data_IF_373671694406
#
_entry.id   IF_373671694406
#
_cell.length_a   1.000
_cell.length_b   1.000
_cell.length_c   1.000
_cell.angle_alpha   90.00
_cell.angle_beta   90.00
_cell.angle_gamma   90.00
#
_symmetry.space_group_name_H-M   'P 1'
#
loop_
_entity.id
_entity.type
_entity.pdbx_description
1 polymer ?
#
# COMPACT_ATOMS: atom_id res chain seq x y z
N UNK A 1 2.88 60.12 -4.79
CA UNK A 1 4.24 58.63 -4.78
C UNK A 1 3.85 57.94 -3.53
N UNK A 2 3.26 58.56 -2.15
CA UNK A 2 3.09 57.59 -1.27
C UNK A 2 1.68 56.55 -1.09
N UNK A 3 0.59 57.41 -2.21
CA UNK A 3 -0.13 56.02 -2.85
C UNK A 3 -0.09 54.96 -3.42
N UNK A 4 1.04 55.07 -4.45
CA UNK A 4 2.04 53.85 -5.47
C UNK A 4 2.67 52.82 -4.47
N UNK A 5 3.34 53.88 -4.12
CA UNK A 5 4.43 52.27 -2.90
C UNK A 5 3.33 51.90 -2.00
N UNK A 6 2.34 52.59 -1.24
CA UNK A 6 1.68 51.97 -0.47
C UNK A 6 0.78 50.95 -0.96
N UNK A 7 0.19 51.08 -2.37
CA UNK A 7 -0.81 49.92 -2.92
C UNK A 7 0.77 48.78 -3.47
N UNK A 8 1.59 49.16 -3.75
CA UNK A 8 2.92 48.32 -4.10
C UNK A 8 3.49 47.32 -3.00
N UNK A 9 3.34 47.93 -1.76
CA UNK A 9 3.57 47.00 -0.72
C UNK A 9 2.79 46.17 -0.23
N UNK A 10 1.12 46.87 -0.35
CA UNK A 10 0.23 46.14 0.07
C UNK A 10 -0.05 44.97 -1.27
N UNK A 11 0.32 44.75 -2.20
CA UNK A 11 0.31 43.74 -3.05
C UNK A 11 1.81 43.16 -2.95
N UNK A 12 2.70 43.49 -2.90
CA UNK A 12 3.71 42.47 -2.00
C UNK A 12 3.40 41.42 -0.80
N UNK A 13 2.17 42.41 0.14
CA UNK A 13 2.10 41.75 1.13
C UNK A 13 1.18 40.17 1.05
N UNK A 14 -0.15 41.10 0.04
CA UNK A 14 -1.11 39.93 -0.54
C UNK A 14 -0.26 38.91 -1.41
N UNK A 15 0.43 38.93 -2.14
CA UNK A 15 0.90 37.65 -2.87
C UNK A 15 1.73 36.94 -1.62
N UNK A 16 2.97 37.35 -0.76
CA UNK A 16 3.23 36.66 0.34
C UNK A 16 2.05 35.89 1.00
N UNK A 17 1.16 36.27 1.02
CA UNK A 17 0.07 35.56 2.28
C UNK A 17 -0.50 34.66 1.16
N UNK A 18 -0.58 35.13 0.07
CA UNK A 18 -1.44 33.85 -1.18
C UNK A 18 -0.49 32.88 -1.06
N UNK A 19 0.90 32.89 -1.32
CA UNK A 19 1.93 32.01 -1.63
C UNK A 19 2.11 30.82 -0.71
N UNK A 20 2.11 31.57 1.10
CA UNK A 20 2.58 30.73 2.24
C UNK A 20 0.81 30.21 2.16
N UNK A 21 -0.36 30.20 2.19
CA UNK A 21 -1.13 29.56 1.73
C UNK A 21 -1.31 28.86 1.06
N UNK A 22 -1.15 28.61 -0.54
CA UNK A 22 -1.03 27.66 -0.77
C UNK A 22 0.25 26.36 -1.07
N UNK A 23 1.11 26.78 -0.43
CA UNK A 23 2.36 26.18 0.53
C UNK A 23 1.73 24.91 1.28
N UNK A 24 0.90 25.88 2.14
CA UNK A 24 0.01 25.11 3.32
C UNK A 24 -0.63 23.99 3.04
N UNK A 25 -1.82 24.81 2.15
CA UNK A 25 -2.87 23.71 1.42
C UNK A 25 -2.02 22.64 0.56
N UNK A 26 -1.41 23.05 -0.23
CA UNK A 26 -0.33 21.47 -1.24
C UNK A 26 0.31 20.41 0.10
N UNK A 27 0.97 21.10 0.88
CA UNK A 27 1.22 20.34 1.97
C UNK A 27 0.17 19.59 2.60
N UNK A 28 -0.63 20.02 3.28
CA UNK A 28 -2.44 19.00 4.01
C UNK A 28 -2.99 18.08 2.48
N UNK A 29 -2.86 18.57 1.31
CA UNK A 29 -3.22 17.40 0.36
C UNK A 29 -2.43 16.67 0.22
N UNK A 30 -0.94 16.63 0.22
CA UNK A 30 0.14 15.59 0.07
C UNK A 30 0.13 14.90 1.45
N UNK A 31 0.04 15.64 2.60
CA UNK A 31 -0.15 14.40 3.57
C UNK A 31 -1.24 13.75 3.73
N UNK A 32 -2.34 14.28 3.41
CA UNK A 32 -3.59 13.23 3.30
C UNK A 32 -3.61 11.76 2.32
N UNK A 33 -2.52 12.35 1.00
CA UNK A 33 -2.47 11.50 -0.01
C UNK A 33 -1.44 10.53 0.75
N UNK A 34 -0.70 10.80 1.42
CA UNK A 34 0.45 9.81 2.37
C UNK A 34 -0.01 9.13 3.17
N UNK A 35 -1.12 9.56 3.90
CA UNK A 35 -1.63 8.78 4.98
C UNK A 35 -3.04 7.96 4.60
N UNK A 36 -3.13 8.02 3.00
CA UNK A 36 -4.27 6.83 2.74
C UNK A 36 -3.14 5.53 1.75
N UNK A 37 -2.00 6.05 1.91
CA UNK A 37 -0.72 4.64 1.53
C UNK A 37 -0.70 4.02 2.39
N UNK A 38 -0.53 5.06 3.56
CA UNK A 38 -0.38 4.29 4.79
C UNK A 38 -1.04 3.28 5.54
N UNK A 39 -2.56 3.45 5.48
CA UNK A 39 -3.53 3.13 5.70
C UNK A 39 -3.91 1.80 5.16
N UNK A 40 -3.66 1.62 3.83
CA UNK A 40 -3.67 0.62 2.50
C UNK A 40 -2.40 -0.48 3.18
N UNK A 41 -0.96 -0.09 3.89
CA UNK A 41 0.12 -0.63 3.75
C UNK A 41 -0.45 -1.35 5.76
N UNK A 42 -0.70 -0.63 6.42
CA UNK A 42 -1.14 -1.61 7.22
C UNK A 42 -1.95 -2.26 7.30
N UNK A 43 -2.88 -1.74 6.26
CA UNK A 43 -4.10 -3.15 6.36
C UNK A 43 -3.68 -4.55 5.90
N UNK A 44 -3.01 -4.10 4.57
CA UNK A 44 -2.25 -5.16 3.68
C UNK A 44 -1.08 -5.99 4.89
N UNK A 45 -0.78 -5.39 5.33
CA UNK A 45 0.24 -5.86 6.84
C UNK A 45 -0.09 -6.86 7.46
N UNK A 46 -1.74 -5.89 7.84
CA UNK A 46 -2.47 -7.32 8.95
C UNK A 46 -2.87 -8.02 8.28
N UNK A 47 -3.82 -7.81 7.19
CA UNK A 47 -4.44 -9.06 6.49
C UNK A 47 -3.16 -10.45 6.09
N UNK A 48 -1.79 -10.04 5.51
CA UNK A 48 -0.93 -10.39 4.90
C UNK A 48 -0.41 -11.68 5.94
N UNK A 49 -0.55 -10.58 7.49
CA UNK A 49 0.37 -10.94 8.66
C UNK A 49 -0.50 -12.47 9.39
N UNK A 50 -1.67 -12.16 9.47
CA UNK A 50 -2.65 -12.94 9.68
C UNK A 50 -2.80 -14.13 9.11
N UNK A 51 -3.03 -13.60 7.55
CA UNK A 51 -3.33 -14.85 6.80
C UNK A 51 -2.61 -15.97 6.70
N UNK A 52 -1.33 -15.72 6.24
CA UNK A 52 -0.04 -16.28 6.43
C UNK A 52 0.51 -17.30 7.48
N UNK A 53 0.50 -16.67 8.62
CA UNK A 53 0.26 -17.18 10.08
C UNK A 53 -0.50 -18.06 10.55
N UNK A 54 -1.53 -17.92 10.02
CA UNK A 54 -2.40 -19.09 10.65
C UNK A 54 -2.78 -19.76 9.64
N UNK A 55 -2.21 -19.97 8.16
CA UNK A 55 -2.29 -20.72 7.31
C UNK A 55 -2.25 -21.98 7.70
N UNK A 56 -2.95 -22.85 7.12
CA UNK A 56 -2.48 -24.40 7.21
C UNK A 56 -1.35 -24.80 5.95
N UNK A 57 -1.71 -24.42 4.70
CA UNK A 57 -0.95 -24.58 3.44
C UNK A 57 -1.02 -23.21 2.65
N UNK A 58 -0.48 -23.15 2.41
CA UNK A 58 0.77 -21.83 1.33
C UNK A 58 1.07 -22.34 0.32
N UNK A 59 0.37 -21.88 -1.11
CA UNK A 59 0.57 -22.85 -2.32
C UNK A 59 0.88 -21.35 -3.43
N UNK A 60 2.47 -20.83 -3.80
CA UNK A 60 2.49 -19.64 -4.82
C UNK A 60 1.96 -20.40 -5.59
N UNK A 61 1.13 -20.08 -6.59
CA UNK A 61 0.82 -20.14 -7.88
C UNK A 61 1.57 -19.34 -9.10
N UNK A 62 1.99 -18.04 -8.75
CA UNK A 62 2.88 -16.97 -9.54
C UNK A 62 3.53 -16.12 -8.63
N UNK A 63 4.15 -15.71 -9.12
CA UNK A 63 5.32 -14.52 -8.40
C UNK A 63 4.10 -13.27 -8.06
N UNK A 64 2.79 -13.10 -8.44
CA UNK A 64 2.04 -12.50 -8.01
C UNK A 64 0.79 -13.04 -7.61
N UNK A 65 0.48 -14.04 -7.54
CA UNK A 65 -0.54 -14.92 -6.85
C UNK A 65 -0.37 -15.87 -5.96
N UNK A 66 -0.95 -15.80 -4.51
CA UNK A 66 -1.07 -16.74 -4.01
C UNK A 66 -2.32 -17.32 -3.26
N UNK A 67 -2.27 -18.70 -2.84
CA UNK A 67 -3.48 -19.12 -2.28
C UNK A 67 -2.82 -19.86 -1.19
N UNK A 68 -3.66 -19.28 -0.07
CA UNK A 68 -3.98 -19.72 1.18
C UNK A 68 -5.08 -20.70 1.74
N UNK A 69 -4.65 -21.96 2.37
CA UNK A 69 -5.69 -22.51 2.95
C UNK A 69 -5.95 -22.35 4.23
N UNK A 70 -6.83 -22.24 5.06
CA UNK A 70 -7.54 -21.75 6.36
C UNK A 70 -7.13 -23.14 7.22
N UNK A 71 -7.46 -22.90 8.47
CA UNK A 71 -7.39 -24.25 9.20
C UNK A 71 -8.45 -24.66 9.21
N UNK A 72 -9.78 -24.12 8.69
CA UNK A 72 -11.23 -24.46 8.52
C UNK A 72 -11.51 -25.04 7.29
N UNK A 73 -10.24 -25.20 6.27
CA UNK A 73 -10.30 -25.71 4.95
C UNK A 73 -10.76 -24.58 4.12
N UNK A 74 -11.32 -23.30 4.64
CA UNK A 74 -11.64 -22.45 3.41
C UNK A 74 -10.16 -22.08 2.99
N UNK A 75 -10.48 -21.37 1.32
CA UNK A 75 -9.29 -21.28 0.69
C UNK A 75 -9.86 -19.47 0.24
N UNK A 76 -8.19 -18.79 0.42
CA UNK A 76 -8.36 -17.42 0.29
C UNK A 76 -7.04 -17.56 -1.20
N UNK A 77 -7.79 -17.16 -2.11
CA UNK A 77 -6.65 -16.50 -3.55
C UNK A 77 -6.41 -15.25 -3.70
N UNK A 78 -5.35 -14.78 -3.51
CA UNK A 78 -4.77 -13.52 -3.54
C UNK A 78 -3.89 -13.26 -4.77
N UNK A 79 -4.79 -12.37 -5.71
CA UNK A 79 -3.64 -11.75 -6.68
C UNK A 79 -3.94 -10.53 -7.15
N UNK A 80 -3.24 -10.07 -8.12
CA UNK A 80 -2.67 -8.88 -8.65
C UNK A 80 -3.72 -9.04 -9.77
N UNK A 81 -5.02 -7.99 -9.59
CA UNK A 81 -5.48 -7.72 -10.63
C UNK A 81 -5.09 -6.48 -11.40
N UNK A 82 -4.64 -6.50 -13.01
CA UNK A 82 -3.75 -5.70 -13.93
C UNK A 82 -4.73 -4.40 -14.52
N UNK A 83 -6.33 -5.11 -14.62
CA UNK A 83 -7.02 -4.14 -14.83
C UNK A 83 -7.38 -2.97 -13.93
N UNK A 84 -8.08 -3.64 -12.73
CA UNK A 84 -8.27 -2.23 -11.85
C UNK A 84 -6.75 -2.01 -10.81
N UNK A 85 -5.51 -2.34 -11.27
CA UNK A 85 -4.53 -2.35 -10.08
C UNK A 85 -4.78 -2.53 -8.71
N UNK A 86 -5.42 -3.12 -8.74
CA UNK A 86 -5.73 -3.71 -6.88
C UNK A 86 -5.28 -5.18 -6.86
N UNK A 87 -4.89 -5.61 -5.73
CA UNK A 87 -4.97 -6.42 -4.48
C UNK A 87 -6.58 -7.31 -4.39
N UNK A 88 -6.82 -8.23 -5.05
CA UNK A 88 -7.96 -8.98 -5.01
C UNK A 88 -7.93 -10.33 -4.18
N UNK A 89 -8.49 -10.67 -3.06
CA UNK A 89 -9.02 -11.86 -2.55
C UNK A 89 -10.49 -12.75 -2.80
N UNK A 90 -10.55 -13.71 -3.48
CA UNK A 90 -11.65 -14.60 -4.19
C UNK A 90 -12.06 -13.91 -5.05
N UNK A 91 -11.65 -12.44 -5.46
CA UNK A 91 -12.08 -11.78 -6.52
C UNK A 91 -12.52 -10.29 -6.15
N UNK A 92 -12.57 -10.56 -4.86
CA UNK A 92 -13.14 -8.81 -4.04
C UNK A 92 -12.12 -8.32 -3.96
N UNK A 93 -11.69 -7.10 -4.49
CA UNK A 93 -10.73 -6.06 -3.93
C UNK A 93 -10.42 -5.61 -2.43
N UNK A 94 -9.55 -6.01 -1.58
CA UNK A 94 -9.18 -5.69 -0.52
C UNK A 94 -8.62 -4.41 -0.05
N UNK A 95 -7.97 -3.71 -1.56
CA UNK A 95 -7.01 -2.36 -1.23
C UNK A 95 -7.89 -1.26 -1.91
N UNK A 96 -7.78 0.18 -0.90
CA UNK A 96 -8.62 1.07 -1.00
C UNK A 96 -8.69 1.31 -3.06
N UNK A 97 -9.70 1.81 -3.96
CA UNK A 97 -9.79 2.68 -4.77
C UNK A 97 -8.86 3.63 -5.68
N UNK A 98 -8.42 4.55 -3.98
CA UNK A 98 -7.39 5.63 -4.03
C UNK A 98 -6.27 4.80 -4.03
N UNK A 99 -5.45 3.71 -4.49
CA UNK A 99 -4.42 3.18 -4.54
C UNK A 99 -4.25 2.07 -5.68
N UNK A 100 -3.55 2.81 -6.33
CA UNK A 100 -2.95 1.88 -7.32
C UNK A 100 -1.78 0.93 -6.37
N UNK A 101 -1.95 -0.60 -6.54
CA UNK A 101 -1.28 -1.89 -6.57
C UNK A 101 0.01 -1.59 -7.88
N UNK A 102 1.39 -1.22 -8.10
CA UNK A 102 2.05 -1.29 -9.11
C UNK A 102 2.72 -2.59 -9.01
N UNK A 103 3.01 -2.85 -8.64
CA UNK A 103 4.10 -4.33 -8.21
C UNK A 103 3.71 -5.09 -6.94
N UNK A 104 3.31 -6.43 -6.67
CA UNK A 104 2.90 -7.16 -6.07
C UNK A 104 3.85 -8.68 -6.40
N UNK A 105 4.87 -8.75 -5.76
CA UNK A 105 5.60 -10.02 -5.66
C UNK A 105 5.98 -10.90 -4.56
N UNK A 106 5.80 -12.28 -4.50
CA UNK A 106 5.88 -13.24 -3.61
C UNK A 106 7.00 -13.99 -3.66
N UNK A 107 8.20 -13.88 -2.80
CA UNK A 107 9.08 -14.46 -2.88
C UNK A 107 9.10 -16.00 -1.71
N UNK A 108 9.05 -17.04 -1.91
CA UNK A 108 9.34 -18.21 -1.13
C UNK A 108 10.64 -17.49 -0.23
N UNK A 109 10.77 -17.52 1.06
CA UNK A 109 12.06 -17.00 2.00
C UNK A 109 12.39 -18.36 2.62
N UNK A 110 11.31 -19.17 2.70
CA UNK A 110 12.13 -20.77 3.46
C UNK A 110 13.33 -21.30 3.33
N UNK A 111 14.09 -21.47 4.19
CA UNK A 111 15.22 -22.39 4.43
C UNK A 111 15.33 -24.02 4.18
N UNK A 112 15.58 -24.24 2.82
CA UNK A 112 15.96 -25.47 2.40
C UNK A 112 14.72 -26.36 2.60
N UNK A 113 14.59 -27.77 1.83
CA UNK A 113 13.04 -28.47 1.62
C UNK A 113 12.92 -28.86 2.62
N UNK A 114 11.76 -28.18 3.64
CA UNK A 114 11.77 -29.15 4.90
C UNK A 114 10.21 -29.01 4.90
N UNK A 115 8.96 -29.83 4.69
CA UNK A 115 8.02 -30.16 4.81
C UNK A 115 6.90 -28.92 6.19
N UNK A 116 6.34 -28.45 5.86
CA UNK A 116 5.32 -27.85 6.70
C UNK A 116 4.98 -25.99 6.45
N UNK A 117 6.01 -25.56 6.98
CA UNK A 117 6.04 -24.40 7.72
C UNK A 117 6.48 -23.53 6.68
N UNK A 118 5.80 -22.44 5.48
CA UNK A 118 6.43 -21.30 4.44
C UNK A 118 7.22 -20.00 5.53
N UNK A 119 7.86 -19.40 5.22
CA UNK A 119 8.28 -18.54 5.37
C UNK A 119 8.50 -17.41 3.89
N UNK A 120 7.36 -16.33 3.70
CA UNK A 120 7.12 -15.61 2.34
C UNK A 120 7.96 -14.38 3.27
N UNK A 121 8.30 -13.50 1.68
CA UNK A 121 8.82 -12.14 1.57
C UNK A 121 7.80 -11.71 0.57
N UNK A 122 6.70 -11.11 0.88
CA UNK A 122 5.94 -10.01 -0.10
C UNK A 122 6.66 -8.66 -0.32
N UNK A 123 6.40 -8.21 -1.35
CA UNK A 123 7.38 -6.98 -1.99
C UNK A 123 5.90 -6.23 -3.00
N UNK A 124 5.64 -5.15 -2.16
CA UNK A 124 4.49 -4.37 -2.36
C UNK A 124 4.42 -2.65 -2.89
N UNK A 125 4.53 -2.46 -4.37
CA UNK A 125 4.90 -1.08 -4.48
C UNK A 125 2.96 -0.46 -4.45
N UNK A 126 3.08 0.46 -4.36
CA UNK A 126 1.56 0.88 -4.57
C UNK A 126 1.82 2.89 -4.81
N UNK A 127 0.98 3.63 -5.87
CA UNK A 127 1.02 4.75 -5.69
C UNK A 127 -0.45 5.57 -5.54
N UNK A 128 -0.99 6.73 -4.71
CA UNK A 128 -1.71 7.29 -5.27
C UNK A 128 -2.35 7.36 -6.38
N UNK A 129 -3.65 6.69 -6.37
CA UNK A 129 -4.39 6.52 -7.95
C UNK A 129 -4.22 8.10 -8.74
N UNK A 130 -4.45 8.92 -8.32
CA UNK A 130 -5.05 10.75 -8.68
C UNK A 130 -3.42 11.17 -9.07
N UNK A 131 -2.47 10.44 -7.67
CA UNK A 131 -1.62 11.34 -7.61
C UNK A 131 -0.28 10.44 -7.39
N UNK A 132 0.14 10.26 -8.68
CA UNK A 132 1.58 9.12 -9.50
C UNK A 132 2.74 9.40 -8.50
N UNK A 133 2.95 11.02 -8.19
CA UNK A 133 4.30 11.40 -7.56
C UNK A 133 4.44 10.68 -5.95
N UNK A 134 3.35 10.39 -5.15
CA UNK A 134 2.91 9.81 -3.86
C UNK A 134 3.11 8.52 -4.45
N UNK A 135 4.52 7.58 -3.94
CA UNK A 135 4.53 6.55 -4.01
C UNK A 135 5.09 5.55 -2.77
N UNK A 136 4.56 4.66 -2.52
CA UNK A 136 5.28 3.95 -1.36
C UNK A 136 5.41 2.41 -1.29
N UNK A 137 6.82 1.89 -0.92
CA UNK A 137 6.76 0.53 -1.07
C UNK A 137 7.74 -0.29 0.33
N UNK A 138 6.83 -1.34 0.16
CA UNK A 138 7.13 -1.87 1.39
C UNK A 138 7.30 -3.40 1.22
N UNK A 139 8.00 -3.86 2.29
CA UNK A 139 8.44 -5.55 2.57
C UNK A 139 8.31 -6.04 3.90
N UNK A 140 7.08 -6.99 3.52
CA UNK A 140 6.78 -7.64 4.63
C UNK A 140 7.63 -9.27 4.78
N UNK A 141 8.14 -9.19 5.52
CA UNK A 141 8.52 -10.69 5.82
C UNK A 141 7.76 -11.75 7.00
N UNK A 142 6.69 -12.74 6.54
CA UNK A 142 5.99 -13.54 7.87
C UNK A 142 6.04 -14.67 7.20
N UNK A 143 6.29 -15.73 8.65
CA UNK A 143 6.12 -17.20 8.97
C UNK A 143 4.97 -17.65 9.19
N UNK A 144 4.65 -19.28 8.61
CA UNK A 144 3.67 -19.99 9.44
C UNK A 144 4.15 -20.30 10.78
N UNK A 145 2.97 -19.93 11.38
CA UNK A 145 3.39 -20.21 12.76
C UNK A 145 3.20 -21.74 12.70
N UNK A 146 4.01 -22.65 13.94
CA UNK A 146 3.81 -23.82 14.16
C UNK A 146 2.60 -23.87 14.99
N UNK A 147 1.60 -24.43 14.50
CA UNK A 147 0.40 -25.10 15.09
C UNK A 147 1.06 -27.11 15.87
N UNK A 148 0.73 -26.82 17.25
CA UNK A 148 1.24 -27.78 17.65
C UNK A 148 -0.24 -28.77 17.57
#
# INVERSE_FOLDING_TARGET
MELLIGMTLISFIFLGVITATAVLLNSNARVKQIDHLEQAKNDLQLEFSNSIRWAKAITIVSPSELTITNSDSSTSAYQLDVSTKRIVKNGVPITSDTVDIMNFEINDYSRLPAPALRSLQLFIEMQHHDFSAVRQTFRLVVSQRVGS
#
